data_IF_748644104246
#
_entry.id   IF_748644104246
#
_cell.length_a   1.000
_cell.length_b   1.000
_cell.length_c   1.000
_cell.angle_alpha   90.00
_cell.angle_beta   90.00
_cell.angle_gamma   90.00
#
_symmetry.space_group_name_H-M   'P 1'
#
loop_
_entity.id
_entity.type
_entity.pdbx_description
1 polymer ?
#
# COMPACT_ATOMS: atom_id res chain seq x y z
N UNK A 1 -20.55 -5.07 -0.62
CA UNK A 1 -20.26 -3.94 -0.20
C UNK A 1 -18.62 -3.98 0.22
N UNK A 2 -17.77 -3.12 0.48
CA UNK A 2 -16.48 -3.24 0.73
C UNK A 2 -16.65 -2.33 2.50
N UNK A 3 -16.56 -2.85 3.74
CA UNK A 3 -16.86 -1.91 4.54
C UNK A 3 -15.80 -1.00 5.11
N UNK A 4 -16.13 0.18 4.68
CA UNK A 4 -15.19 1.49 4.74
C UNK A 4 -14.49 1.72 5.86
N UNK A 5 -15.07 0.76 7.04
CA UNK A 5 -14.39 1.02 8.60
C UNK A 5 -13.01 -0.50 8.57
N UNK A 6 -13.04 -1.16 7.36
CA UNK A 6 -12.06 -2.37 7.01
C UNK A 6 -10.64 -1.90 7.23
N UNK A 7 -10.08 -2.03 8.43
CA UNK A 7 -8.56 -1.73 8.18
C UNK A 7 -7.82 -3.24 8.09
N UNK A 8 -7.01 -3.10 7.33
CA UNK A 8 -5.85 -4.33 7.14
C UNK A 8 -4.27 -4.09 7.76
N UNK A 9 -3.46 -5.50 7.98
CA UNK A 9 -2.20 -5.28 8.17
C UNK A 9 -1.84 -6.33 7.01
N UNK A 10 -0.32 -5.46 6.39
CA UNK A 10 0.00 -5.92 5.13
C UNK A 10 1.32 -6.90 6.09
N UNK A 11 0.93 -8.32 4.98
CA UNK A 11 2.10 -9.68 5.93
C UNK A 11 2.84 -9.71 4.27
N UNK A 12 4.11 -10.40 5.19
CA UNK A 12 5.23 -10.28 4.07
C UNK A 12 5.60 -11.54 4.00
N UNK A 13 5.64 -12.14 3.21
CA UNK A 13 5.82 -14.02 2.44
C UNK A 13 6.77 -14.18 1.69
N UNK A 14 8.07 -12.84 1.21
CA UNK A 14 9.14 -13.34 0.52
C UNK A 14 9.85 -14.25 1.47
N UNK A 15 10.51 -15.32 0.64
CA UNK A 15 11.40 -16.36 0.89
C UNK A 15 11.95 -16.07 1.99
N UNK A 16 12.72 -15.13 2.63
CA UNK A 16 13.33 -14.68 3.61
C UNK A 16 12.77 -14.55 4.65
N UNK A 17 11.64 -14.09 4.85
CA UNK A 17 10.67 -13.84 5.74
C UNK A 17 9.77 -15.31 6.12
N UNK A 18 9.61 -15.74 5.61
CA UNK A 18 8.86 -17.06 5.43
C UNK A 18 9.51 -18.06 6.47
N UNK A 19 10.85 -18.20 6.41
CA UNK A 19 11.40 -18.98 7.93
C UNK A 19 11.50 -18.10 9.17
N UNK A 20 11.13 -16.93 9.39
CA UNK A 20 11.31 -16.36 10.42
C UNK A 20 10.12 -17.25 11.88
N UNK A 21 10.30 -17.01 12.92
CA UNK A 21 9.34 -17.67 13.72
C UNK A 21 7.72 -16.93 13.94
N UNK A 22 8.07 -15.54 13.29
CA UNK A 22 6.69 -14.49 13.18
C UNK A 22 6.29 -14.14 12.09
N UNK A 23 5.17 -14.01 11.58
CA UNK A 23 4.55 -13.10 10.63
C UNK A 23 5.18 -11.64 10.60
N UNK A 24 5.99 -11.48 9.43
CA UNK A 24 6.60 -10.10 9.31
C UNK A 24 5.50 -9.18 8.85
N UNK A 25 4.81 -8.39 9.15
CA UNK A 25 4.15 -6.60 8.81
C UNK A 25 5.33 -5.85 8.27
N UNK A 26 4.33 -5.24 7.48
CA UNK A 26 4.67 -3.80 7.20
C UNK A 26 4.43 -2.44 7.86
N UNK A 27 5.24 -2.09 8.47
CA UNK A 27 5.21 -0.66 9.07
C UNK A 27 4.15 0.27 8.78
N UNK A 28 3.89 1.04 9.50
CA UNK A 28 2.85 2.51 9.57
C UNK A 28 3.24 3.11 8.34
N UNK A 29 2.80 4.07 7.70
CA UNK A 29 3.13 4.48 6.37
C UNK A 29 4.54 3.58 5.03
N UNK A 30 4.58 2.38 5.63
CA UNK A 30 5.05 1.55 4.39
C UNK A 30 6.64 1.80 4.74
N UNK A 31 6.91 2.12 5.72
CA UNK A 31 8.28 2.14 6.60
C UNK A 31 8.84 1.47 7.44
N UNK A 32 9.58 0.29 7.18
CA UNK A 32 10.00 -0.78 8.14
C UNK A 32 9.35 -1.99 8.64
N UNK A 33 9.68 -2.99 9.01
CA UNK A 33 8.79 -4.37 9.26
C UNK A 33 8.83 -4.75 10.49
N UNK A 34 7.86 -4.98 10.86
CA UNK A 34 7.36 -5.70 12.83
C UNK A 34 7.12 -6.63 13.03
N UNK A 35 7.11 -7.48 13.68
CA UNK A 35 6.58 -8.39 14.01
C UNK A 35 5.38 -8.52 15.34
N UNK A 36 5.21 -7.19 15.96
CA UNK A 36 4.51 -6.89 16.75
C UNK A 36 3.32 -5.64 15.87
N UNK A 37 1.61 -6.64 16.24
CA UNK A 37 0.78 -5.63 15.69
C UNK A 37 0.26 -4.69 16.25
N UNK A 38 0.79 -4.09 17.55
CA UNK A 38 0.77 -2.49 18.00
C UNK A 38 1.57 -1.33 16.80
N UNK A 39 2.58 -2.60 16.65
CA UNK A 39 3.75 -1.58 15.76
C UNK A 39 3.73 -1.51 14.20
N UNK A 40 2.89 -2.50 13.87
CA UNK A 40 2.32 -2.87 12.70
C UNK A 40 1.62 -1.31 12.06
N UNK A 41 1.75 -1.12 10.73
CA UNK A 41 0.87 -0.26 10.12
C UNK A 41 -0.41 -0.80 9.46
N UNK A 42 -1.55 -0.35 9.79
CA UNK A 42 -3.01 -0.33 9.48
C UNK A 42 -3.16 0.55 8.39
N UNK A 43 -3.97 -0.20 7.29
CA UNK A 43 -4.33 0.42 5.78
C UNK A 43 -5.84 -0.24 5.41
N UNK A 44 -6.22 1.14 4.68
CA UNK A 44 -7.67 1.23 4.15
C UNK A 44 -7.55 0.36 3.22
N UNK A 45 -8.52 -0.42 2.51
CA UNK A 45 -8.73 -1.18 1.29
C UNK A 45 -8.05 0.11 0.08
N UNK A 46 -8.46 1.53 -0.03
CA UNK A 46 -8.34 2.44 -1.21
C UNK A 46 -6.77 2.29 -1.24
N UNK A 47 -6.14 2.38 0.27
CA UNK A 47 -4.48 2.28 0.32
C UNK A 47 -4.26 1.33 -0.65
N UNK A 48 -4.43 0.49 -0.29
CA UNK A 48 -3.76 -1.30 -0.98
C UNK A 48 -4.26 -0.96 -2.28
N UNK A 49 -5.39 -0.78 -2.88
CA UNK A 49 -5.79 -0.26 -3.91
C UNK A 49 -4.78 0.56 -4.94
N UNK A 50 -4.46 1.91 -4.30
CA UNK A 50 -3.42 2.48 -4.80
C UNK A 50 -2.14 1.91 -5.16
N UNK A 51 -1.70 0.86 -3.96
CA UNK A 51 -0.26 0.59 -3.66
C UNK A 51 -0.56 -0.68 -4.33
N UNK A 52 -1.16 -0.92 -5.65
CA UNK A 52 -0.94 -2.43 -5.63
C UNK A 52 0.46 -2.61 -6.95
N UNK A 53 0.95 -3.94 -6.76
CA UNK A 53 2.35 -4.39 -6.93
C UNK A 53 3.39 -4.17 -6.58
N UNK A 54 2.98 -3.00 -4.90
CA UNK A 54 3.88 -3.00 -3.72
C UNK A 54 3.29 -4.04 -2.77
N UNK A 55 2.10 -3.09 -1.97
CA UNK A 55 1.76 -4.09 -0.59
C UNK A 55 1.24 -5.36 -1.76
N UNK A 56 0.38 -5.36 -2.39
CA UNK A 56 -0.06 -6.48 -2.73
C UNK A 56 0.61 -7.12 -4.31
N UNK A 57 1.04 -7.56 -3.96
CA UNK A 57 2.37 -8.47 -5.06
C UNK A 57 1.96 -9.80 -4.64
N UNK A 58 2.19 -10.21 -5.90
CA UNK A 58 2.66 -12.06 -6.59
C UNK A 58 4.20 -11.99 -6.88
N UNK A 59 4.78 -13.35 -6.41
CA UNK A 59 6.23 -13.69 -6.92
C UNK A 59 6.02 -13.91 -8.72
N UNK A 60 7.25 -13.01 -9.10
CA UNK A 60 7.91 -12.88 -10.09
C UNK A 60 8.43 -14.74 -10.39
N UNK A 61 7.61 -14.84 -11.45
CA UNK A 61 7.73 -16.03 -12.08
C UNK A 61 8.63 -16.42 -13.27
N UNK A 62 10.18 -16.32 -13.15
CA UNK A 62 10.74 -16.07 -14.46
C UNK A 62 10.70 -16.98 -15.70
N UNK A 63 9.78 -18.19 -15.90
CA UNK A 63 9.50 -19.46 -16.42
C UNK A 63 8.18 -18.60 -17.64
N UNK A 64 7.35 -18.12 -16.74
CA UNK A 64 6.05 -17.18 -17.39
C UNK A 64 6.17 -15.73 -17.91
N UNK A 65 7.38 -15.19 -17.36
CA UNK A 65 7.47 -13.71 -17.45
C UNK A 65 6.75 -12.80 -16.91
N UNK A 66 6.32 -13.01 -15.68
CA UNK A 66 5.21 -12.64 -15.15
C UNK A 66 4.62 -13.13 -13.19
N UNK A 67 4.21 -11.88 -12.78
CA UNK A 67 3.55 -11.96 -11.60
C UNK A 67 2.89 -12.96 -11.44
N UNK A 68 2.84 -14.48 -11.23
CA UNK A 68 1.78 -15.23 -11.54
C UNK A 68 1.85 -16.44 -10.34
N UNK A 69 3.18 -16.48 -9.06
CA UNK A 69 3.55 -16.96 -8.39
C UNK A 69 2.78 -16.94 -7.15
N UNK A 70 3.06 -17.86 -6.16
CA UNK A 70 2.59 -17.22 -4.97
C UNK A 70 2.32 -15.90 -4.44
N UNK A 71 1.78 -15.70 -3.67
CA UNK A 71 1.19 -14.14 -2.98
C UNK A 71 2.57 -14.23 -2.15
N UNK A 72 2.87 -13.03 -2.34
CA UNK A 72 3.82 -12.57 -1.10
C UNK A 72 4.06 -11.57 -0.59
N UNK A 73 2.94 -10.45 -0.96
CA UNK A 73 2.81 -9.25 -0.17
C UNK A 73 0.69 -9.00 -0.49
N UNK A 74 0.24 -8.83 0.73
CA UNK A 74 -0.86 -8.52 0.74
C UNK A 74 -1.72 -8.15 1.90
N UNK A 75 -2.98 -7.62 1.88
CA UNK A 75 -3.49 -7.31 3.11
C UNK A 75 -4.47 -7.84 3.67
N UNK A 76 -4.97 -8.56 5.31
CA UNK A 76 -5.40 -9.22 5.72
C UNK A 76 -5.99 -8.50 7.07
N UNK A 77 -7.66 -8.78 6.73
CA UNK A 77 -8.66 -7.57 7.85
C UNK A 77 -7.58 -8.08 9.24
N UNK A 78 -7.54 -6.75 9.75
CA UNK A 78 -7.20 -6.47 11.18
C UNK A 78 -7.40 -7.32 12.18
N UNK A 79 -8.49 -7.40 12.23
CA UNK A 79 -9.30 -8.65 13.34
C UNK A 79 -8.80 -10.04 13.18
N UNK A 80 -8.83 -10.64 11.80
CA UNK A 80 -8.58 -11.82 11.50
C UNK A 80 -6.50 -11.99 12.06
N UNK A 81 -6.04 -11.32 12.11
CA UNK A 81 -4.65 -11.54 12.48
C UNK A 81 -4.73 -10.97 14.25
N UNK A 82 -5.30 -9.86 14.75
CA UNK A 82 -5.62 -9.73 16.05
C UNK A 82 -6.54 -11.27 16.83
N UNK A 83 -7.74 -11.97 16.21
CA UNK A 83 -7.69 -13.47 16.81
C UNK A 83 -6.59 -14.08 16.86
N UNK A 84 -6.07 -14.29 15.54
CA UNK A 84 -4.63 -15.10 15.68
C UNK A 84 -3.32 -14.77 16.43
N UNK A 85 -3.27 -13.96 16.91
CA UNK A 85 -2.32 -13.29 17.50
C UNK A 85 -1.92 -14.00 19.15
N UNK A 86 -1.08 -13.98 19.28
CA UNK A 86 -0.51 -14.17 20.55
C UNK A 86 0.61 -13.71 21.42
N UNK A 87 0.90 -13.82 22.71
CA UNK A 87 2.07 -13.55 23.65
C UNK A 87 3.27 -13.79 22.92
N UNK A 88 4.35 -13.22 22.86
CA UNK A 88 5.91 -12.80 22.48
C UNK A 88 6.51 -14.07 23.02
N UNK A 89 7.28 -14.43 22.26
CA UNK A 89 8.02 -15.67 23.41
C UNK A 89 9.20 -14.79 24.29
N UNK A 90 9.03 -14.96 25.55
CA UNK A 90 9.57 -14.81 26.60
C UNK A 90 11.35 -15.00 26.92
N UNK A 91 11.48 -16.26 26.14
CA UNK A 91 12.95 -17.05 26.80
C UNK A 91 13.29 -17.37 25.31
N UNK A 92 14.29 -18.01 25.02
CA UNK A 92 14.90 -18.93 23.93
C UNK A 92 15.12 -17.78 22.82
N UNK A 93 15.68 -18.68 21.71
CA UNK A 93 16.53 -17.66 20.10
C UNK A 93 15.60 -16.52 19.87
N UNK A 94 13.89 -17.08 20.23
CA UNK A 94 13.05 -16.06 19.49
C UNK A 94 12.60 -15.27 20.10
N UNK A 95 13.06 -14.77 21.39
CA UNK A 95 12.20 -13.93 22.36
C UNK A 95 12.52 -12.36 22.17
N UNK A 96 11.55 -11.53 21.52
CA UNK A 96 12.04 -9.92 21.63
C UNK A 96 11.96 -9.50 22.49
N UNK A 97 13.28 -8.91 22.51
CA UNK A 97 14.08 -7.94 23.57
C UNK A 97 13.11 -7.36 24.06
N UNK A 98 11.89 -6.26 23.03
CA UNK A 98 11.05 -5.64 24.04
C UNK A 98 9.70 -5.93 24.62
N UNK A 99 9.80 -6.90 24.37
CA UNK A 99 8.71 -7.85 24.90
C UNK A 99 7.60 -7.20 24.05
N UNK A 100 7.20 -6.87 22.84
CA UNK A 100 6.35 -5.96 22.10
C UNK A 100 5.53 -7.42 21.53
N UNK A 101 4.41 -7.77 22.19
CA UNK A 101 3.24 -8.07 22.08
C UNK A 101 2.01 -7.38 21.49
N UNK A 102 0.92 -7.58 20.73
CA UNK A 102 0.73 -9.14 20.56
C UNK A 102 1.26 -9.52 18.97
N UNK A 103 2.05 -11.06 18.49
CA UNK A 103 2.34 -11.29 17.49
C UNK A 103 1.97 -12.07 16.96
N UNK A 104 2.12 -12.31 16.12
CA UNK A 104 1.60 -13.79 15.35
C UNK A 104 2.65 -14.93 14.55
N UNK A 105 2.35 -15.85 15.49
CA UNK A 105 3.20 -17.06 15.30
C UNK A 105 3.37 -17.68 13.85
N UNK A 106 4.44 -17.60 12.80
CA UNK A 106 4.82 -18.02 11.73
C UNK A 106 4.69 -19.82 11.16
N UNK A 107 3.33 -20.30 10.72
CA UNK A 107 3.36 -21.67 11.04
C UNK A 107 2.90 -21.94 9.35
N UNK A 108 2.74 -23.05 8.38
CA UNK A 108 2.68 -23.56 7.29
C UNK A 108 0.70 -23.17 6.99
N UNK A 109 -0.17 -23.85 8.57
CA UNK A 109 -1.09 -23.69 8.55
C UNK A 109 -2.18 -21.81 8.84
N UNK A 110 -0.99 -21.44 9.34
CA UNK A 110 -1.44 -19.61 9.85
C UNK A 110 -1.05 -19.30 8.33
N UNK A 111 0.02 -19.57 7.41
CA UNK A 111 0.36 -18.97 6.34
C UNK A 111 -1.01 -18.98 5.20
N UNK A 112 -1.27 -20.20 5.66
CA UNK A 112 -2.41 -21.10 4.61
C UNK A 112 -3.66 -19.96 4.79
N UNK A 113 -4.38 -19.81 6.25
CA UNK A 113 -5.66 -19.58 6.51
C UNK A 113 -5.12 -17.58 6.49
N UNK A 114 -4.30 -17.22 6.47
CA UNK A 114 -3.66 -15.71 6.10
C UNK A 114 -3.75 -15.26 4.71
N UNK A 115 -3.52 -16.31 3.88
CA UNK A 115 -3.46 -16.88 2.35
C UNK A 115 -5.23 -16.44 2.04
N UNK A 116 -6.16 -17.50 2.77
CA UNK A 116 -7.75 -17.49 2.28
C UNK A 116 -8.08 -16.33 2.32
N UNK A 117 -7.88 -15.66 3.96
CA UNK A 117 -8.24 -14.35 3.92
C UNK A 117 -8.02 -13.03 3.75
N UNK A 118 -6.66 -13.04 2.43
CA UNK A 118 -6.41 -12.30 1.70
C UNK A 118 -7.31 -11.14 1.04
N UNK A 119 -6.88 -10.10 1.02
CA UNK A 119 -7.42 -8.80 0.41
C UNK A 119 -7.45 -9.10 -1.18
N UNK A 120 -8.40 -8.35 -1.73
CA UNK A 120 -8.14 -8.79 -3.07
C UNK A 120 -8.62 -7.29 -4.10
N UNK A 121 -7.63 -6.76 -4.47
CA UNK A 121 -8.15 -5.27 -5.27
C UNK A 121 -8.86 -5.59 -6.14
N UNK A 122 -10.04 -4.39 -6.28
CA UNK A 122 -10.73 -4.48 -7.26
C UNK A 122 -10.12 -4.24 -8.49
N UNK A 123 -10.95 -4.79 -9.52
CA UNK A 123 -10.51 -4.92 -10.74
C UNK A 123 -10.07 -3.48 -11.67
N UNK A 124 -10.90 -2.53 -11.45
CA UNK A 124 -10.79 -1.11 -11.76
C UNK A 124 -9.05 -0.68 -11.84
N UNK A 125 -8.45 -1.21 -10.70
CA UNK A 125 -7.39 -0.75 -10.07
C UNK A 125 -6.34 -1.72 -11.12
N UNK A 126 -7.17 -2.90 -11.47
CA UNK A 126 -5.60 -3.79 -12.16
C UNK A 126 -5.20 -3.10 -13.46
N UNK A 127 -6.53 -2.39 -14.11
CA UNK A 127 -5.98 -1.92 -15.61
C UNK A 127 -5.40 -0.74 -16.01
N UNK A 128 -5.11 -0.41 -14.70
CA UNK A 128 -4.40 1.46 -14.79
C UNK A 128 -3.12 1.15 -14.96
N UNK A 129 -2.71 0.10 -14.19
CA UNK A 129 -1.25 0.02 -13.64
C UNK A 129 -0.56 -0.79 -14.36
N UNK A 130 -0.82 -1.58 -15.66
CA UNK A 130 -0.42 -2.78 -15.83
C UNK A 130 0.62 -1.98 -17.14
N UNK A 131 1.29 -0.88 -17.45
CA UNK A 131 2.21 -0.16 -17.83
C UNK A 131 3.33 0.24 -17.61
N UNK A 132 3.13 0.87 -16.29
CA UNK A 132 4.64 1.14 -15.23
C UNK A 132 5.38 0.33 -14.52
N UNK A 133 5.12 -1.43 -14.85
CA UNK A 133 5.78 -2.41 -14.41
C UNK A 133 6.93 -2.51 -15.17
N UNK A 134 7.71 -1.87 -16.32
CA UNK A 134 8.91 -1.60 -16.96
C UNK A 134 9.85 -0.65 -16.86
N UNK A 135 9.20 0.16 -16.21
CA UNK A 135 10.79 0.64 -15.74
C UNK A 135 11.23 0.81 -14.57
N UNK A 136 11.64 -0.77 -14.29
CA UNK A 136 12.96 -1.33 -13.45
C UNK A 136 14.02 -0.84 -14.44
N UNK A 137 14.11 0.05 -14.36
CA UNK A 137 15.37 0.69 -14.81
C UNK A 137 16.13 1.99 -13.96
N UNK A 138 16.48 2.18 -12.98
CA UNK A 138 16.65 3.14 -12.20
C UNK A 138 15.72 3.36 -10.95
N UNK A 139 15.46 2.61 -9.92
CA UNK A 139 15.87 3.47 -8.39
C UNK A 139 16.51 2.65 -8.06
N UNK A 140 17.77 3.41 -7.50
CA UNK A 140 18.54 2.78 -6.42
C UNK A 140 17.88 2.09 -5.21
N UNK A 141 17.84 0.98 -4.88
CA UNK A 141 17.89 1.01 -3.46
C UNK A 141 18.52 1.38 -2.77
N UNK A 142 19.03 2.11 -1.46
CA UNK A 142 19.78 2.36 -0.20
C UNK A 142 19.45 0.80 0.44
N UNK A 143 20.87 -0.03 0.21
CA UNK A 143 21.16 -0.57 0.88
C UNK A 143 20.35 -0.94 2.03
N UNK A 144 19.63 -1.63 2.67
CA UNK A 144 19.19 -1.66 4.41
C UNK A 144 20.39 -2.13 4.97
N UNK A 145 20.59 -1.47 5.71
CA UNK A 145 21.62 -1.51 7.33
C UNK A 145 20.62 -2.78 8.11
N UNK A 146 21.71 -3.51 8.38
CA UNK A 146 21.32 -4.76 9.01
C UNK A 146 20.73 -3.97 10.21
N UNK A 147 20.07 -5.11 11.16
CA UNK A 147 18.79 -4.17 12.08
C UNK A 147 19.78 -3.97 13.57
N UNK A 148 20.62 -3.70 13.64
CA UNK A 148 21.41 -3.35 14.54
C UNK A 148 21.66 -1.68 14.52
N UNK A 149 21.60 -1.00 15.92
CA UNK A 149 20.65 0.66 15.81
C UNK A 149 19.80 0.97 15.74
N UNK A 150 18.65 1.25 16.81
CA UNK A 150 18.25 2.05 17.02
C UNK A 150 18.94 3.59 17.14
N UNK A 151 18.62 4.09 15.92
CA UNK A 151 18.40 5.43 16.32
C UNK A 151 18.33 6.20 15.02
N UNK A 152 16.89 7.34 15.70
CA UNK A 152 16.63 8.50 14.74
C UNK A 152 15.73 8.69 13.87
N UNK A 153 15.06 8.62 13.50
CA UNK A 153 13.85 9.18 12.65
C UNK A 153 14.80 10.12 11.70
N UNK A 154 14.44 9.79 10.54
CA UNK A 154 14.57 10.78 9.26
C UNK A 154 13.29 10.92 8.53
N UNK A 155 12.55 11.69 9.14
CA UNK A 155 11.31 12.39 8.63
C UNK A 155 11.24 12.80 7.13
N UNK A 156 12.01 13.57 6.89
CA UNK A 156 12.30 14.47 5.47
C UNK A 156 11.61 13.82 4.39
N UNK A 157 12.21 12.53 4.09
CA UNK A 157 12.01 11.61 2.97
C UNK A 157 10.47 11.66 2.66
N UNK A 158 9.66 11.90 3.90
CA UNK A 158 8.58 11.42 3.79
C UNK A 158 7.61 12.05 3.25
N UNK A 159 8.11 13.40 3.77
CA UNK A 159 7.69 15.02 3.41
C UNK A 159 7.89 14.89 1.96
N UNK A 160 8.90 14.93 1.28
CA UNK A 160 9.33 14.53 -0.01
C UNK A 160 8.46 13.90 -0.85
N UNK A 161 8.10 13.04 -0.65
CA UNK A 161 7.55 11.85 -1.62
C UNK A 161 5.40 12.14 -1.08
N UNK A 162 4.96 12.72 0.07
CA UNK A 162 4.19 13.50 0.16
C UNK A 162 3.47 14.69 -1.00
N UNK A 163 4.87 15.44 -0.91
CA UNK A 163 5.04 16.87 -1.86
C UNK A 163 4.84 16.17 -3.45
N UNK A 164 5.80 15.61 -3.80
CA UNK A 164 6.20 14.82 -5.21
C UNK A 164 4.12 14.18 -5.47
N UNK A 165 3.48 13.39 -4.72
CA UNK A 165 2.43 12.41 -4.87
C UNK A 165 1.05 12.91 -4.66
N UNK A 166 1.08 14.02 -3.67
CA UNK A 166 -0.06 14.85 -3.82
C UNK A 166 -0.29 16.00 -4.39
N UNK A 167 0.93 16.48 -4.45
CA UNK A 167 1.15 17.94 -5.68
C UNK A 167 0.60 17.68 -7.10
N UNK A 168 0.53 16.37 -7.54
CA UNK A 168 -0.09 16.38 -8.63
C UNK A 168 -1.54 16.00 -8.94
N UNK A 169 -2.08 16.14 -7.74
CA UNK A 169 -3.40 15.91 -7.43
C UNK A 169 -4.48 17.19 -7.27
N UNK A 170 -3.52 18.32 -7.29
CA UNK A 170 -4.14 19.77 -7.22
C UNK A 170 -3.62 20.33 -8.62
N UNK A 171 -2.45 19.93 -9.19
CA UNK A 171 -2.64 20.88 -10.50
C UNK A 171 -3.55 20.18 -11.58
N UNK A 172 -4.12 18.94 -11.53
CA UNK A 172 -4.89 18.13 -12.27
C UNK A 172 -6.68 18.68 -12.03
N UNK A 173 -6.87 19.52 -10.73
CA UNK A 173 -8.28 19.73 -10.73
C UNK A 173 -8.53 21.49 -11.05
N UNK A 174 -7.22 22.04 -11.14
CA UNK A 174 -7.12 23.14 -11.66
C UNK A 174 -7.31 23.03 -13.39
N UNK A 175 -6.51 22.55 -14.27
CA UNK A 175 -6.96 22.17 -15.40
C UNK A 175 -8.40 21.77 -15.94
N UNK A 176 -8.81 21.27 -14.92
CA UNK A 176 -9.63 20.59 -15.47
C UNK A 176 -11.34 21.54 -15.20
N UNK A 177 -11.43 22.50 -14.13
CA UNK A 177 -12.48 23.53 -14.17
C UNK A 177 -11.82 24.86 -15.06
N UNK A 178 -10.51 24.85 -15.24
CA UNK A 178 -10.69 25.88 -16.65
C UNK A 178 -11.10 25.72 -17.97
N UNK A 179 -11.19 24.57 -18.41
CA UNK A 179 -11.62 23.66 -19.60
C UNK A 179 -13.14 23.92 -19.95
N UNK A 180 -14.17 24.26 -18.29
CA UNK A 180 -15.42 24.41 -18.28
C UNK A 180 -16.05 25.54 -18.70
N UNK A 181 -15.15 26.40 -18.38
CA UNK A 181 -15.16 27.91 -18.25
C UNK A 181 -15.23 28.32 -19.55
N UNK A 182 -14.39 28.16 -20.22
CA UNK A 182 -13.71 28.28 -21.48
C UNK A 182 -15.42 28.69 -22.79
N UNK A 183 -16.07 27.26 -22.64
CA UNK A 183 -17.06 27.07 -23.87
C UNK A 183 -18.53 27.96 -23.53
N UNK A 184 -18.57 28.39 -22.84
CA UNK A 184 -19.35 29.10 -22.19
C UNK A 184 -19.61 30.81 -22.55
N UNK A 185 -18.22 31.30 -23.38
CA UNK A 185 -18.46 32.56 -23.62
C UNK A 185 -18.36 32.83 -25.04
N UNK A 186 -18.81 31.79 -25.75
CA UNK A 186 -18.72 31.84 -27.33
C UNK A 186 -20.16 31.74 -27.85
N UNK A 187 -21.49 31.84 -26.42
CA UNK A 187 -22.73 31.91 -27.40
C UNK A 187 -23.32 32.64 -26.65
N UNK A 188 -22.90 34.19 -26.41
CA UNK A 188 -23.45 35.34 -26.08
C UNK A 188 -22.95 36.73 -27.00
N UNK A 189 -23.24 36.43 -27.82
CA UNK A 189 -22.11 37.90 -28.93
C UNK A 189 -23.36 37.75 -30.12
N UNK A 190 -23.87 37.03 -30.33
CA UNK A 190 -25.12 37.15 -31.24
C UNK A 190 -26.29 37.43 -31.61
N UNK A 191 -27.19 38.23 -29.98
CA UNK A 191 -28.37 38.38 -29.98
C UNK A 191 -28.46 39.80 -29.64
N UNK A 192 -28.35 41.04 -30.32
CA UNK A 192 -28.85 42.42 -29.44
C UNK A 192 -28.61 43.50 -29.85
N UNK A 193 -28.96 43.04 -31.58
CA UNK A 193 -29.21 44.17 -32.99
C UNK A 193 -30.42 44.12 -33.54
N UNK A 194 -31.52 44.50 -33.08
CA UNK A 194 -32.95 44.53 -34.12
C UNK A 194 -33.85 44.77 -33.30
N UNK A 195 -34.26 46.10 -33.63
CA UNK A 195 -35.85 46.80 -33.58
C UNK A 195 -35.34 48.06 -32.47
N UNK A 196 -35.33 49.28 -32.91
CA UNK A 196 -36.23 49.61 -34.25
C UNK A 196 -37.67 50.08 -33.02
N UNK A 197 -38.40 50.94 -32.91
CA UNK A 197 -38.30 52.55 -33.49
C UNK A 197 -39.54 52.56 -33.64
N UNK A 198 -40.01 53.48 -33.11
CA UNK A 198 -41.58 54.59 -33.21
C UNK A 198 -41.93 55.12 -31.67
#
# INVERSE_FOLDING_TARGET
MKDARQMYFVVDFRKEWTRQPYITFWGPESAGYFWSLPMAGRYTAEELDASIGYHTVRRYVPSKGARVGPWERFGVPCEILEAMSVEPDRAGRWKLDLGQGPIVRSSADVRRRLTDFRYVPDRKYKQGNTKMCNTEKQMPWPRTPSPNIASAYDLDWIKDWRARTLGSLQEGKVAHDKAVCADSKSSLSAQALSNGGR
#
